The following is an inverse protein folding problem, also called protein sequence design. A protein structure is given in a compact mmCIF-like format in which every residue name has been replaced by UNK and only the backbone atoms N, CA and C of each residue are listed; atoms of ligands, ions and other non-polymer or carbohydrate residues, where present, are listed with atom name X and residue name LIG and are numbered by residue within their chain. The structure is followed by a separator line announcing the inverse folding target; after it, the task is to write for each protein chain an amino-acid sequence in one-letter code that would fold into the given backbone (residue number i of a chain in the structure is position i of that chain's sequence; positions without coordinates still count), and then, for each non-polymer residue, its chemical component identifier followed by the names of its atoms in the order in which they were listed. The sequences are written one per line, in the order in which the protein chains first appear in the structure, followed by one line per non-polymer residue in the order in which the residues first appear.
data_IF_807270352223
#
_entry.id   IF_807270352223
#
_cell.length_a   1.000
_cell.length_b   1.000
_cell.length_c   1.000
_cell.angle_alpha   90.00
_cell.angle_beta   90.00
_cell.angle_gamma   90.00
#
_symmetry.space_group_name_H-M   'P 1'
#
loop_
_entity.id
_entity.type
_entity.pdbx_description
1 polymer ?
#
# COMPACT_ATOMS: atom_id res chain seq x y z
N UNK A 1 5.96 27.20 0.16
CA UNK A 1 5.56 25.80 -0.88
C UNK A 1 4.59 25.12 -0.51
N UNK A 2 3.33 25.27 -1.38
CA UNK A 2 2.50 24.63 -1.55
C UNK A 2 2.61 23.34 -1.88
N UNK A 3 1.73 22.21 -0.23
CA UNK A 3 1.65 20.65 -0.69
C UNK A 3 1.20 20.35 -1.13
N UNK A 4 0.97 20.16 -2.44
CA UNK A 4 -0.27 19.41 -3.66
C UNK A 4 -0.11 18.24 -3.29
N UNK A 5 -0.81 16.87 -2.71
CA UNK A 5 -1.50 16.02 -2.77
C UNK A 5 -1.60 14.90 -4.00
N UNK A 6 -0.94 14.05 -4.62
CA UNK A 6 -1.29 13.20 -5.60
C UNK A 6 -2.20 11.91 -5.06
N UNK A 7 -2.86 11.55 -5.66
CA UNK A 7 -3.53 10.39 -5.18
C UNK A 7 -3.70 9.33 -6.40
N UNK A 8 -3.73 8.35 -6.63
CA UNK A 8 -3.18 7.05 -7.60
C UNK A 8 -4.03 6.11 -7.49
N UNK A 9 -5.47 5.81 -7.25
CA UNK A 9 -6.48 5.21 -7.49
C UNK A 9 -7.36 5.75 -7.60
N UNK A 10 -7.58 7.04 -8.51
CA UNK A 10 -9.05 7.73 -8.02
C UNK A 10 -8.94 8.39 -9.79
N UNK A 11 -9.86 7.46 -10.73
CA UNK A 11 -10.51 8.05 -12.09
C UNK A 11 -11.37 9.28 -11.38
N UNK A 12 -10.49 10.29 -12.49
CA UNK A 12 -10.61 11.58 -12.00
C UNK A 12 -12.32 11.36 -13.10
N UNK A 13 -13.73 11.65 -12.63
CA UNK A 13 -15.11 11.40 -13.27
C UNK A 13 -15.89 10.66 -12.64
N UNK A 14 -15.01 9.64 -11.95
CA UNK A 14 -15.94 8.52 -11.35
C UNK A 14 -16.62 9.02 -10.67
N UNK A 15 -17.92 8.62 -10.07
CA UNK A 15 -18.80 9.01 -9.30
C UNK A 15 -18.07 7.99 -7.49
N UNK A 16 -17.82 7.15 -7.71
CA UNK A 16 -16.62 6.63 -6.51
C UNK A 16 -15.80 7.57 -5.97
N UNK A 17 -15.42 8.30 -6.70
CA UNK A 17 -14.72 9.75 -5.78
C UNK A 17 -14.61 11.19 -5.63
N UNK A 18 -15.80 11.28 -6.45
CA UNK A 18 -16.67 12.50 -5.78
C UNK A 18 -16.61 12.77 -4.34
N UNK A 19 -16.83 11.91 -3.49
CA UNK A 19 -16.36 12.53 -2.03
C UNK A 19 -14.80 13.20 -1.62
N UNK A 20 -14.00 12.52 -2.84
CA UNK A 20 -12.23 13.02 -2.42
C UNK A 20 -12.56 14.63 -2.42
N UNK A 21 -12.89 14.80 -4.03
CA UNK A 21 -12.83 16.36 -4.43
C UNK A 21 -13.93 17.37 -3.22
N UNK A 22 -14.92 16.51 -2.62
CA UNK A 22 -15.51 17.41 -1.15
C UNK A 22 -14.62 18.00 0.13
N UNK A 23 -13.53 17.15 0.18
CA UNK A 23 -12.72 17.61 1.38
C UNK A 23 -11.93 19.20 1.22
N UNK A 24 -11.77 19.70 2.14
CA UNK A 24 -11.59 20.53 2.87
C UNK A 24 -10.29 20.91 1.83
N UNK A 25 -10.03 22.12 1.32
CA UNK A 25 -9.28 22.57 0.11
C UNK A 25 -8.46 21.53 -1.16
N UNK A 26 -9.06 20.64 -1.10
CA UNK A 26 -9.41 19.82 -2.25
C UNK A 26 -8.79 19.99 -3.39
N UNK A 27 -9.48 21.17 -4.12
CA UNK A 27 -9.56 21.95 -5.18
C UNK A 27 -8.15 22.37 -5.50
N UNK A 28 -7.52 22.89 -4.94
CA UNK A 28 -6.19 23.95 -4.83
C UNK A 28 -5.02 22.34 -4.18
N UNK A 29 -5.18 21.19 -3.59
CA UNK A 29 -4.30 20.58 -3.18
C UNK A 29 -4.58 18.95 -3.17
N UNK A 30 -5.88 18.80 -4.41
CA UNK A 30 -5.85 17.52 -4.33
C UNK A 30 -5.78 17.15 -6.09
N UNK A 31 -5.02 16.51 -6.69
CA UNK A 31 -5.13 15.77 -8.42
C UNK A 31 -4.99 14.43 -7.79
N UNK A 32 -5.83 13.65 -8.49
CA UNK A 32 -6.55 12.51 -8.55
C UNK A 32 -5.52 11.76 -10.14
N UNK A 33 -5.07 10.99 -10.24
CA UNK A 33 -4.68 10.27 -11.25
C UNK A 33 -5.38 8.57 -11.38
N UNK A 34 -5.61 8.43 -12.54
CA UNK A 34 -6.01 6.89 -13.23
C UNK A 34 -4.42 6.08 -13.01
N UNK A 35 -4.19 5.16 -12.14
CA UNK A 35 -2.51 4.90 -11.93
C UNK A 35 -3.08 3.20 -11.76
N UNK A 36 -2.19 2.67 -12.16
CA UNK A 36 -1.97 1.31 -11.92
C UNK A 36 -0.77 0.99 -11.22
N UNK A 37 -0.46 0.07 -9.72
CA UNK A 37 0.47 -0.01 -9.35
C UNK A 37 1.59 -0.93 -10.29
N UNK A 38 1.31 -1.80 -11.27
CA UNK A 38 1.76 -2.92 -12.24
C UNK A 38 1.94 -1.92 -13.46
N UNK A 39 1.71 -0.41 -13.75
CA UNK A 39 1.98 0.14 -14.69
C UNK A 39 3.10 1.09 -14.04
N UNK A 40 4.09 0.53 -14.15
CA UNK A 40 5.76 1.52 -13.72
C UNK A 40 5.38 2.82 -14.78
N UNK A 41 5.26 3.43 -16.00
CA UNK A 41 5.61 4.48 -16.14
C UNK A 41 4.67 5.53 -15.85
N UNK A 42 3.13 4.94 -16.12
CA UNK A 42 2.10 5.72 -15.28
C UNK A 42 2.57 6.04 -13.68
N UNK A 43 2.88 5.11 -12.92
CA UNK A 43 3.55 5.07 -11.24
C UNK A 43 4.37 6.39 -11.11
N UNK A 44 5.78 6.00 -12.31
CA UNK A 44 6.64 6.82 -12.32
C UNK A 44 6.33 8.40 -12.27
N UNK A 45 5.42 8.59 -13.55
CA UNK A 45 5.09 10.02 -13.91
C UNK A 45 4.50 10.67 -12.37
N UNK A 46 3.41 10.10 -12.09
CA UNK A 46 2.53 9.74 -10.94
C UNK A 46 3.49 10.75 -9.46
N UNK A 47 4.29 9.83 -9.77
CA UNK A 47 5.48 9.92 -8.42
C UNK A 47 6.65 11.22 -8.85
N UNK A 48 6.78 11.80 -9.97
CA UNK A 48 7.22 12.78 -10.08
C UNK A 48 7.31 14.35 -9.71
N UNK A 49 7.82 14.83 -8.45
CA UNK A 49 7.82 16.15 -8.17
C UNK A 49 7.35 16.03 -6.49
N UNK A 50 6.66 14.84 -6.36
CA UNK A 50 6.38 14.40 -4.94
C UNK A 50 7.48 14.59 -4.47
N UNK A 51 8.01 14.86 -3.01
CA UNK A 51 8.67 15.00 -1.90
C UNK A 51 8.56 13.73 -0.70
N UNK A 52 7.67 13.07 -1.02
CA UNK A 52 7.55 11.91 0.25
C UNK A 52 6.47 11.23 -0.64
N UNK A 53 6.19 10.20 -0.20
CA UNK A 53 4.98 9.16 -0.76
C UNK A 53 4.76 8.18 0.51
N UNK A 54 3.28 7.74 0.33
CA UNK A 54 2.28 7.41 1.11
C UNK A 54 2.03 6.26 0.04
N UNK A 55 2.50 4.65 0.72
CA UNK A 55 2.12 3.43 -0.02
C UNK A 55 1.26 2.78 0.79
N UNK A 56 -0.13 3.16 0.71
CA UNK A 56 -1.61 2.61 1.24
C UNK A 56 -2.00 1.54 0.21
N UNK A 57 -1.45 1.39 -0.99
CA UNK A 57 -2.42 0.51 -1.63
C UNK A 57 -2.25 -1.11 -1.49
N UNK A 58 -2.89 -1.59 -1.10
CA UNK A 58 -3.05 -3.21 -1.21
C UNK A 58 -4.02 -3.84 -1.20
N UNK A 59 -4.10 -5.06 -2.25
CA UNK A 59 -5.58 -5.80 -2.45
C UNK A 59 -5.19 -6.66 -0.81
N UNK A 60 -6.54 -6.67 -0.82
CA UNK A 60 -7.38 -7.72 0.68
C UNK A 60 -8.24 -8.34 -0.07
N UNK A 61 -8.19 -9.17 0.41
CA UNK A 61 -9.21 -10.30 0.21
C UNK A 61 -9.91 -10.63 1.33
N UNK A 62 -11.25 -10.81 1.26
CA UNK A 62 -11.82 -11.27 2.15
C UNK A 62 -12.61 -12.88 2.03
N UNK A 63 -12.40 -14.13 2.56
CA UNK A 63 -13.10 -15.71 2.29
C UNK A 63 -11.21 -16.14 1.80
N UNK A 64 -12.41 -17.42 1.52
CA UNK A 64 -11.41 -18.61 0.97
C UNK A 64 -10.84 -18.30 -0.65
N UNK A 65 -9.53 -18.23 -0.26
CA UNK A 65 -8.76 -17.82 -1.72
C UNK A 65 -7.96 -18.77 -2.46
N UNK A 66 -7.90 -19.72 -3.06
CA UNK A 66 -7.84 -20.92 -3.61
C UNK A 66 -5.94 -21.15 -4.11
N UNK A 67 -5.60 -19.46 -4.43
CA UNK A 67 -4.51 -19.00 -4.84
C UNK A 67 -4.11 -17.65 -4.49
N UNK A 68 -3.58 -17.68 -3.10
CA UNK A 68 -3.31 -16.48 -2.56
C UNK A 68 -1.77 -15.74 -2.99
N UNK A 69 -0.80 -17.00 -3.43
CA UNK A 69 0.51 -15.87 -3.73
C UNK A 69 0.20 -15.72 -5.26
N UNK A 70 -0.25 -16.31 -6.31
CA UNK A 70 -0.76 -15.59 -7.75
C UNK A 70 -1.86 -14.59 -7.17
N UNK A 71 -2.40 -14.33 -6.65
CA UNK A 71 -3.77 -13.08 -6.90
C UNK A 71 -3.19 -12.07 -5.86
N UNK A 72 -2.90 -12.55 -4.82
CA UNK A 72 -2.73 -11.28 -4.08
C UNK A 72 -0.98 -10.65 -3.37
N UNK A 73 -0.27 -11.72 -3.42
CA UNK A 73 0.97 -11.61 -3.25
C UNK A 73 1.74 -10.89 -3.88
N UNK A 74 1.99 -12.00 -5.04
CA UNK A 74 2.80 -11.38 -6.26
C UNK A 74 2.36 -9.80 -6.81
N UNK A 75 0.84 -9.74 -6.65
CA UNK A 75 0.15 -8.25 -6.99
C UNK A 75 1.02 -6.95 -5.94
N UNK A 76 0.83 -7.30 -4.54
CA UNK A 76 1.26 -6.63 -3.40
C UNK A 76 2.68 -6.22 -3.63
N UNK A 77 3.49 -7.25 -3.77
CA UNK A 77 4.95 -7.24 -4.15
C UNK A 77 5.31 -6.82 -4.88
N UNK A 78 4.94 -6.97 -6.49
CA UNK A 78 5.38 -6.07 -7.61
C UNK A 78 4.89 -5.02 -7.42
N UNK A 79 3.56 -4.31 -7.09
CA UNK A 79 3.28 -2.75 -7.22
C UNK A 79 4.26 -2.25 -5.93
N UNK A 80 4.43 -2.72 -4.84
CA UNK A 80 5.47 -2.15 -4.01
C UNK A 80 6.71 -2.08 -4.41
N UNK A 81 7.14 -2.65 -4.87
CA UNK A 81 8.75 -2.72 -5.58
C UNK A 81 8.90 -1.80 -6.58
N UNK A 82 7.99 -1.65 -7.62
CA UNK A 82 7.52 -0.62 -8.46
C UNK A 82 7.44 0.56 -7.84
N UNK A 83 6.80 0.77 -6.51
CA UNK A 83 6.96 2.10 -6.02
C UNK A 83 8.22 2.69 -5.45
N UNK A 84 8.77 1.47 -5.18
CA UNK A 84 9.90 1.69 -4.07
C UNK A 84 11.09 2.50 -5.90
N UNK A 85 11.07 1.45 -5.97
CA UNK A 85 11.75 1.76 -7.24
C UNK A 85 11.82 2.93 -8.22
N UNK A 86 10.61 3.68 -8.68
CA UNK A 86 10.44 4.58 -9.33
C UNK A 86 10.78 5.66 -8.04
N UNK A 87 10.51 5.57 -6.23
CA UNK A 87 11.15 6.42 -5.57
C UNK A 87 12.34 6.65 -5.83
N UNK A 88 12.90 5.56 -5.65
CA UNK A 88 14.71 5.81 -6.09
C UNK A 88 15.05 6.32 -6.63
N UNK A 89 14.87 6.40 -7.84
CA UNK A 89 15.36 6.58 -8.64
C UNK A 89 15.19 8.22 -9.13
N UNK A 90 14.14 8.71 -8.39
CA UNK A 90 14.18 10.47 -7.82
C UNK A 90 14.48 10.72 -6.42
N UNK A 91 15.85 10.78 -6.44
CA UNK A 91 16.50 11.01 -5.52
C UNK A 91 15.73 11.91 -4.20
N UNK A 92 16.05 11.50 -3.06
CA UNK A 92 15.30 12.59 -2.05
C UNK A 92 14.54 12.33 -1.09
N UNK A 93 13.48 11.04 -1.86
CA UNK A 93 12.07 10.99 -0.92
C UNK A 93 12.06 9.85 0.24
N UNK A 94 11.52 10.35 1.11
CA UNK A 94 10.71 9.17 2.12
C UNK A 94 9.63 8.98 1.90
N UNK A 95 9.39 7.18 1.48
CA UNK A 95 8.49 6.02 1.56
C UNK A 95 7.97 6.41 2.62
N UNK A 96 6.69 6.08 3.11
CA UNK A 96 6.21 5.72 4.20
C UNK A 96 5.31 4.59 3.53
N UNK A 97 5.35 3.25 3.66
CA UNK A 97 4.43 2.05 3.34
C UNK A 97 3.54 1.44 4.83
N UNK A 98 2.33 1.60 4.49
CA UNK A 98 1.50 0.81 5.49
C UNK A 98 0.94 -0.43 5.15
N UNK A 99 2.11 -1.30 6.24
CA UNK A 99 1.61 -2.36 6.94
C UNK A 99 0.83 -3.23 7.82
N UNK A 100 0.17 -4.41 7.85
CA UNK A 100 -0.70 -4.67 8.53
C UNK A 100 -0.15 -5.01 9.98
N UNK A 101 -1.10 -5.11 11.19
CA UNK A 101 -0.96 -6.25 12.49
C UNK A 101 -1.09 -7.06 12.67
N UNK A 102 -1.34 -7.93 11.56
CA UNK A 102 -0.88 -9.42 11.73
C UNK A 102 -0.06 -9.75 11.26
N UNK A 103 1.16 -8.76 10.15
CA UNK A 103 2.26 -9.08 10.34
C UNK A 103 3.55 -9.01 11.65
N UNK A 104 2.76 -8.88 12.89
CA UNK A 104 3.36 -9.29 14.02
C UNK A 104 3.62 -10.29 15.08
N UNK A 105 1.48 -10.14 14.71
CA UNK A 105 0.89 -11.13 15.76
C UNK A 105 0.99 -12.70 15.68
N UNK A 106 1.01 -13.49 14.42
CA UNK A 106 0.79 -14.41 14.08
C UNK A 106 2.07 -15.26 14.19
N UNK A 107 2.55 -15.90 14.93
CA UNK A 107 3.16 -16.64 15.14
C UNK A 107 3.30 -17.69 16.29
N UNK A 108 3.08 -18.68 16.36
CA UNK A 108 2.55 -20.23 17.62
C UNK A 108 3.90 -19.95 18.93
N UNK A 109 4.94 -18.97 18.27
CA UNK A 109 6.31 -19.39 19.23
C UNK A 109 6.59 -18.17 19.90
N UNK A 110 5.30 -17.62 19.95
CA UNK A 110 5.59 -15.99 20.97
C UNK A 110 4.72 -16.66 22.45
N UNK A 111 5.60 -16.82 23.21
CA UNK A 111 5.43 -16.58 24.62
C UNK A 111 3.85 -15.58 25.06
N UNK A 112 3.27 -16.13 25.87
CA UNK A 112 1.66 -14.90 26.14
C UNK A 112 2.32 -13.75 26.80
N UNK A 113 3.41 -13.91 27.40
CA UNK A 113 3.68 -12.81 28.08
C UNK A 113 4.68 -12.04 27.69
N UNK A 114 5.21 -11.90 26.58
CA UNK A 114 5.94 -11.15 25.58
C UNK A 114 5.17 -9.95 25.03
N UNK A 115 5.79 -8.55 25.78
CA UNK A 115 5.45 -7.33 25.07
C UNK A 115 6.01 -7.54 23.60
N UNK A 116 4.73 -7.38 22.67
CA UNK A 116 5.38 -7.26 21.00
C UNK A 116 5.67 -5.42 20.84
N UNK A 117 6.63 -5.57 20.03
CA UNK A 117 7.25 -4.09 19.76
C UNK A 117 7.61 -4.51 18.06
N UNK A 118 8.35 -3.71 17.55
CA UNK A 118 8.39 -3.36 16.30
C UNK A 118 9.62 -4.12 15.80
N UNK A 119 10.13 -5.21 16.30
CA UNK A 119 11.23 -6.41 16.03
C UNK A 119 10.48 -7.41 16.10
N UNK A 120 9.00 -7.90 16.62
CA UNK A 120 8.65 -8.73 16.17
C UNK A 120 7.96 -9.39 14.89
N UNK A 121 7.79 -10.31 14.53
CA UNK A 121 7.89 -10.63 13.31
C UNK A 121 6.88 -11.66 13.39
N UNK A 122 5.80 -12.35 12.33
CA UNK A 122 4.74 -13.47 12.05
C UNK A 122 5.93 -14.22 11.13
N UNK A 123 5.03 -15.49 11.74
CA UNK A 123 5.73 -16.61 11.62
C UNK A 123 5.52 -16.97 9.96
N UNK A 124 6.41 -16.84 8.83
CA UNK A 124 5.72 -17.02 7.56
C UNK A 124 5.29 -18.21 7.37
N UNK A 125 5.95 -19.62 7.60
CA UNK A 125 5.11 -21.08 7.80
C UNK A 125 4.11 -21.20 8.12
N UNK A 126 3.74 -20.81 9.74
CA UNK A 126 2.35 -20.99 9.99
C UNK A 126 1.90 -20.15 9.00
N UNK A 127 2.08 -18.86 9.19
CA UNK A 127 1.00 -18.02 8.10
C UNK A 127 0.47 -18.58 6.83
N UNK A 128 1.02 -19.70 6.01
CA UNK A 128 0.73 -20.12 5.21
C UNK A 128 0.39 -21.46 5.31
N UNK A 129 -0.14 -21.78 6.50
CA UNK A 129 -0.90 -23.29 6.86
C UNK A 129 -2.26 -23.11 7.22
N UNK A 130 -2.19 -21.84 7.95
CA UNK A 130 -3.57 -20.90 8.72
C UNK A 130 -4.05 -20.05 7.80
N UNK A 131 -5.53 -20.98 7.33
CA UNK A 131 -6.30 -19.75 6.68
C UNK A 131 -7.03 -18.88 7.26
N UNK A 132 -6.94 -17.78 6.87
CA UNK A 132 -6.94 -16.23 7.27
C UNK A 132 -8.78 -16.20 7.93
N UNK A 133 -8.29 -15.97 9.57
CA UNK A 133 -9.50 -15.92 10.23
C UNK A 133 -10.60 -15.20 9.83
N UNK A 134 -11.78 -15.77 9.82
CA UNK A 134 -13.06 -14.87 9.58
C UNK A 134 -13.42 -14.24 10.80
#
# INVERSE_FOLDING_TARGET
MEKKLKCGKCLAGDNKNTHLKRLDNATGNLKLFKENLLDYDSLHAAIEGCIGLFHVACPVAFGDMPNPEAQLIKSALTGTLNVLKACSEISGKRVVVVSFVATVLVNPSWLRDRIKDEACWSDKEYCRTTKAID
#
